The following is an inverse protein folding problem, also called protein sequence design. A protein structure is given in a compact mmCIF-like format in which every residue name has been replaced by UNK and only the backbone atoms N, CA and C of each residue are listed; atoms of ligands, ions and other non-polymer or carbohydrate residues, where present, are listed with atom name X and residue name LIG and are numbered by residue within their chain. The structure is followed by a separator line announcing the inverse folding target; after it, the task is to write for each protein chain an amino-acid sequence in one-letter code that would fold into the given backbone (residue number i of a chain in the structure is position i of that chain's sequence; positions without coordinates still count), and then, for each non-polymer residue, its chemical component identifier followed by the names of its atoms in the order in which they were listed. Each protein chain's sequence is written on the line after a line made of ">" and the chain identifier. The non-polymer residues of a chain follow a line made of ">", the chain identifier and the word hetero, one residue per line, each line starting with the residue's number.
data_IF_635978793099
#
_entry.id   IF_635978793099
#
_cell.length_a   1.000
_cell.length_b   1.000
_cell.length_c   1.000
_cell.angle_alpha   90.00
_cell.angle_beta   90.00
_cell.angle_gamma   90.00
#
_symmetry.space_group_name_H-M   'P 1'
#
loop_
_entity.id
_entity.type
_entity.pdbx_description
1 polymer ?
#
# COMPACT_ATOMS: atom_id res chain seq x y z
N UNK A 1 -0.95 -3.83 1.79
CA UNK A 1 -1.04 -3.05 1.35
C UNK A 1 -1.12 -2.88 -0.28
N UNK A 2 -2.27 -1.83 -0.76
CA UNK A 2 -2.19 -1.81 -2.06
C UNK A 2 -0.98 -0.82 -2.91
N UNK A 3 -1.37 -1.88 -3.99
CA UNK A 3 0.30 -0.96 -4.60
C UNK A 3 -0.47 0.24 -5.72
N UNK A 4 -1.55 0.84 -6.05
CA UNK A 4 -1.84 1.95 -6.46
C UNK A 4 -1.27 3.07 -5.14
N UNK A 5 -1.71 2.25 -3.78
CA UNK A 5 -0.93 4.06 -2.40
C UNK A 5 0.58 3.71 -2.82
N UNK A 6 1.14 2.48 -2.79
CA UNK A 6 2.94 2.97 -3.09
C UNK A 6 3.59 3.72 -4.12
N UNK A 7 2.62 3.50 -5.71
CA UNK A 7 2.74 4.26 -6.52
C UNK A 7 2.42 5.54 -6.58
N UNK A 8 1.14 6.14 -6.12
CA UNK A 8 1.15 7.65 -5.78
C UNK A 8 2.35 7.96 -4.66
N UNK A 9 2.60 7.36 -3.86
CA UNK A 9 3.55 7.42 -3.01
C UNK A 9 5.30 8.04 -3.49
N UNK A 10 5.65 6.85 -4.34
CA UNK A 10 6.53 6.88 -5.71
C UNK A 10 6.48 8.25 -6.36
N UNK A 11 5.35 8.60 -7.09
CA UNK A 11 5.11 10.35 -7.41
C UNK A 11 5.57 10.95 -6.76
N UNK A 12 4.37 11.13 -5.51
CA UNK A 12 5.23 12.70 -4.55
C UNK A 12 6.80 12.74 -4.23
N UNK A 13 7.26 11.20 -3.69
CA UNK A 13 8.44 11.27 -3.57
C UNK A 13 9.10 11.72 -4.95
N UNK A 14 9.02 11.40 -6.23
CA UNK A 14 9.90 11.89 -7.50
C UNK A 14 9.89 13.64 -7.60
N UNK A 15 8.36 14.10 -7.03
CA UNK A 15 8.18 15.27 -7.68
C UNK A 15 9.19 15.85 -6.27
N UNK A 16 9.37 15.46 -4.74
CA UNK A 16 9.58 16.57 -3.76
C UNK A 16 11.33 16.54 -4.35
N UNK A 17 11.96 14.99 -4.59
CA UNK A 17 13.34 14.77 -5.52
C UNK A 17 13.67 15.97 -6.63
N UNK A 18 12.45 16.23 -7.89
CA UNK A 18 13.00 17.05 -8.38
C UNK A 18 13.21 18.52 -7.90
N UNK A 19 12.18 18.77 -7.16
CA UNK A 19 11.87 20.21 -6.23
C UNK A 19 13.54 20.27 -5.61
N UNK A 20 14.14 18.98 -4.51
CA UNK A 20 15.49 19.11 -4.26
C UNK A 20 16.77 19.27 -5.34
N UNK A 21 16.58 18.59 -6.30
CA UNK A 21 17.60 18.64 -7.23
C UNK A 21 17.37 20.48 -8.05
N UNK A 22 16.58 21.15 -7.92
CA UNK A 22 16.10 22.43 -8.55
C UNK A 22 15.47 21.94 -9.90
N UNK A 23 14.81 20.73 -10.63
CA UNK A 23 14.41 20.02 -11.50
C UNK A 23 12.80 20.59 -12.15
N UNK A 24 12.56 21.13 -13.17
CA UNK A 24 10.85 21.35 -12.90
C UNK A 24 10.48 20.12 -13.17
N UNK A 25 9.25 20.15 -12.49
CA UNK A 25 8.27 18.77 -12.16
C UNK A 25 7.83 18.27 -13.16
N UNK A 26 7.93 17.64 -14.48
CA UNK A 26 7.67 17.46 -15.36
C UNK A 26 8.01 15.62 -15.57
N UNK A 27 6.91 14.51 -15.99
CA UNK A 27 6.67 13.44 -16.06
C UNK A 27 8.19 12.84 -16.30
N UNK A 28 8.67 13.65 -17.43
CA UNK A 28 10.51 12.82 -17.41
C UNK A 28 11.63 13.10 -16.68
N UNK A 29 11.46 14.32 -16.16
CA UNK A 29 12.36 14.65 -14.74
C UNK A 29 11.73 13.52 -13.48
N UNK A 30 10.50 13.11 -13.05
CA UNK A 30 10.19 12.54 -12.38
C UNK A 30 11.26 10.67 -12.70
N UNK A 31 10.20 10.45 -13.72
CA UNK A 31 11.20 9.61 -14.37
C UNK A 31 12.47 9.13 -14.27
N UNK A 32 13.26 10.13 -14.59
CA UNK A 32 14.80 10.37 -14.52
C UNK A 32 14.86 10.62 -12.63
N UNK A 33 14.36 11.01 -11.90
CA UNK A 33 14.82 10.94 -10.27
C UNK A 33 14.26 9.97 -9.83
N UNK A 34 13.46 9.05 -10.64
CA UNK A 34 13.37 7.80 -10.06
C UNK A 34 13.73 6.56 -10.68
N UNK A 35 14.41 6.65 -12.16
CA UNK A 35 15.56 5.36 -12.25
C UNK A 35 15.47 4.11 -11.86
N UNK A 36 16.19 3.59 -12.01
CA UNK A 36 15.54 2.05 -11.80
C UNK A 36 15.22 1.69 -10.07
N UNK A 37 14.57 2.95 -9.62
CA UNK A 37 13.77 2.60 -8.72
C UNK A 37 12.01 2.19 -8.77
N UNK A 38 11.71 2.74 -10.63
CA UNK A 38 10.16 2.85 -10.93
C UNK A 38 10.15 1.34 -10.93
N UNK A 39 11.07 0.46 -11.33
CA UNK A 39 10.49 -1.00 -11.69
C UNK A 39 10.60 -1.80 -10.74
N UNK A 40 10.49 -1.70 -9.50
CA UNK A 40 10.39 -1.83 -8.41
C UNK A 40 9.18 -1.54 -8.08
N UNK A 41 8.17 -1.24 -8.22
CA UNK A 41 6.96 -0.75 -8.41
C UNK A 41 6.25 -1.72 -8.82
N UNK A 42 5.04 -2.34 -8.36
CA UNK A 42 4.55 -4.00 -9.22
C UNK A 42 3.54 -3.65 -9.86
N UNK A 43 3.36 -2.83 -10.93
CA UNK A 43 2.34 -1.98 -11.36
C UNK A 43 1.24 -3.14 -11.98
N UNK A 44 1.88 -4.33 -12.61
CA UNK A 44 0.55 -4.97 -13.04
C UNK A 44 0.23 -5.59 -11.80
N UNK A 45 0.36 -5.67 -10.81
CA UNK A 45 -0.49 -6.28 -9.67
C UNK A 45 -1.88 -5.08 -9.15
N UNK A 46 -1.83 -4.21 -9.66
CA UNK A 46 -2.79 -3.43 -9.23
C UNK A 46 -4.54 -3.85 -10.18
N UNK A 47 -5.22 -3.22 -10.05
CA UNK A 47 -6.65 -4.01 -10.75
C UNK A 47 -6.59 -2.84 -11.91
N UNK A 48 -6.72 -3.52 -13.68
CA UNK A 48 -6.98 -3.06 -14.48
C UNK A 48 -7.76 -1.48 -14.41
N UNK A 49 -8.47 -0.95 -14.01
CA UNK A 49 -9.30 -0.16 -13.48
C UNK A 49 -7.57 1.10 -12.91
N UNK A 50 -7.24 0.71 -11.67
CA UNK A 50 -6.30 1.24 -10.83
C UNK A 50 -4.84 1.75 -12.04
N UNK A 51 -4.76 0.61 -12.50
CA UNK A 51 -3.45 0.90 -13.64
C UNK A 51 -4.14 1.87 -14.32
N UNK A 52 -5.42 1.88 -15.25
CA UNK A 52 -6.35 3.01 -16.34
C UNK A 52 -6.25 4.47 -16.10
N UNK A 53 -6.73 4.35 -14.20
CA UNK A 53 -7.16 5.86 -13.82
C UNK A 53 -5.59 6.45 -13.58
N UNK A 54 -4.56 5.05 -13.19
CA UNK A 54 -3.28 5.92 -12.20
C UNK A 54 -2.52 5.97 -13.33
N UNK A 55 -1.50 4.98 -13.05
CA UNK A 55 -0.12 4.64 -13.65
C UNK A 55 0.04 4.84 -15.33
N UNK A 56 -1.36 4.73 -16.21
CA UNK A 56 -1.17 4.61 -17.49
C UNK A 56 -1.57 6.36 -18.05
N UNK A 57 -1.95 7.01 -16.78
CA UNK A 57 -2.31 8.56 -17.38
C UNK A 57 -1.13 9.41 -16.76
N UNK A 58 -0.20 8.50 -15.91
CA UNK A 58 0.71 9.37 -15.39
C UNK A 58 2.43 9.96 -15.81
N UNK A 59 1.87 9.59 -17.11
CA UNK A 59 3.34 9.45 -18.42
C UNK A 59 4.43 9.62 -17.99
N UNK A 60 4.59 8.73 -16.82
CA UNK A 60 5.86 8.19 -15.99
C UNK A 60 6.21 6.95 -17.22
N UNK A 61 5.47 6.33 -17.35
CA UNK A 61 5.67 5.11 -17.87
C UNK A 61 5.71 5.26 -19.45
N UNK A 62 6.59 4.42 -20.52
CA UNK A 62 6.62 4.73 -21.71
C UNK A 62 5.72 4.19 -22.10
N UNK A 63 5.20 4.36 -23.79
CA UNK A 63 4.21 4.23 -24.13
C UNK A 63 4.26 2.65 -24.44
N UNK A 64 5.35 2.00 -24.75
CA UNK A 64 6.06 0.45 -24.71
C UNK A 64 5.64 -0.43 -23.02
N UNK A 65 6.30 0.22 -22.41
CA UNK A 65 5.96 -0.57 -21.08
C UNK A 65 4.18 -0.08 -20.72
N UNK A 66 3.00 0.56 -20.87
CA UNK A 66 2.10 1.09 -20.83
C UNK A 66 1.28 0.20 -21.42
N UNK A 67 2.05 -0.04 -22.84
CA UNK A 67 1.04 -1.06 -23.98
C UNK A 67 1.45 -2.74 -23.44
N UNK A 68 2.37 -2.76 -23.08
CA UNK A 68 2.91 -4.42 -22.55
C UNK A 68 2.24 -4.43 -21.34
N UNK A 69 2.22 -3.35 -20.53
CA UNK A 69 1.01 -3.82 -19.31
C UNK A 69 -0.55 -4.10 -19.82
N UNK A 70 -0.89 -3.29 -20.07
CA UNK A 70 -2.15 -3.39 -21.30
C UNK A 70 -2.69 -4.82 -21.42
N UNK A 71 -1.27 -5.59 -22.31
CA UNK A 71 -1.56 -6.52 -22.73
C UNK A 71 -1.31 -7.61 -22.17
N UNK A 72 -0.25 -7.13 -20.75
CA UNK A 72 -0.63 -8.28 -19.58
C UNK A 72 -1.98 -8.61 -19.24
N UNK A 73 -3.15 -7.31 -19.19
CA UNK A 73 -4.25 -7.66 -18.52
C UNK A 73 -5.01 -8.08 -19.75
N UNK A 74 -5.09 -7.97 -21.16
CA UNK A 74 -6.32 -8.28 -21.61
C UNK A 74 -5.82 -9.29 -22.70
N UNK A 75 -4.47 -10.00 -23.13
CA UNK A 75 -3.70 -10.63 -23.89
C UNK A 75 -4.02 -12.17 -23.55
N UNK A 76 -4.62 -12.91 -23.82
CA UNK A 76 -4.44 -14.66 -23.69
C UNK A 76 -2.66 -14.58 -23.73
N UNK A 77 -1.80 -14.67 -24.48
CA UNK A 77 -0.21 -14.33 -25.18
C UNK A 77 0.19 -12.94 -24.44
N UNK A 78 0.74 -14.01 -22.84
CA UNK A 78 0.96 -12.89 -22.01
C UNK A 78 2.24 -12.36 -22.71
N UNK A 79 2.88 -10.80 -22.42
CA UNK A 79 4.45 -10.29 -23.09
C UNK A 79 5.13 -10.93 -21.20
N UNK A 80 6.67 -10.40 -21.29
CA UNK A 80 7.71 -10.56 -20.65
C UNK A 80 7.52 -8.72 -20.12
N UNK A 81 7.03 -8.66 -19.10
CA UNK A 81 7.70 -7.54 -18.37
C UNK A 81 8.48 -7.07 -17.53
N UNK A 82 9.04 -5.87 -17.52
CA UNK A 82 10.32 -5.69 -16.50
C UNK A 82 9.47 -5.38 -15.13
N UNK A 83 8.49 -4.99 -14.74
CA UNK A 83 7.96 -4.87 -13.81
C UNK A 83 7.59 -6.10 -12.76
N UNK A 84 7.62 -6.13 -11.62
CA UNK A 84 7.16 -7.75 -10.47
C UNK A 84 5.81 -7.54 -10.71
N UNK A 85 5.18 -9.25 -11.04
CA UNK A 85 3.49 -9.57 -11.40
C UNK A 85 3.05 -10.01 -9.92
N UNK A 86 4.04 -10.27 -8.80
CA UNK A 86 3.92 -11.16 -8.10
C UNK A 86 3.10 -9.87 -6.83
N UNK A 87 1.72 -9.99 -6.21
CA UNK A 87 1.50 -9.17 -5.14
C UNK A 87 2.42 -9.31 -3.73
N UNK A 88 2.89 -7.69 -3.15
CA UNK A 88 3.19 -7.65 -1.54
C UNK A 88 2.97 -8.62 -1.09
N UNK A 89 3.89 -9.83 -0.46
CA UNK A 89 3.20 -10.37 0.94
C UNK A 89 3.29 -9.40 1.80
N UNK A 90 2.21 -8.42 1.99
CA UNK A 90 1.98 -8.32 3.64
C UNK A 90 2.43 -8.54 4.17
N UNK A 91 2.88 -8.07 5.85
CA UNK A 91 2.70 -8.68 7.29
C UNK A 91 1.38 -9.09 7.76
N UNK A 92 1.65 -10.22 7.68
CA UNK A 92 0.02 -10.65 8.21
C UNK A 92 -0.36 -10.29 9.45
N UNK A 93 -1.66 -9.48 9.87
CA UNK A 93 -1.48 -8.88 11.06
C UNK A 93 -2.22 -10.42 12.14
N UNK A 94 -1.38 -10.13 12.75
CA UNK A 94 -1.70 -10.44 14.36
C UNK A 94 -2.77 -10.18 15.19
N UNK A 95 -3.72 -11.03 14.81
CA UNK A 95 -4.87 -10.82 15.65
C UNK A 95 -5.09 -10.98 16.70
N UNK A 96 -4.80 -10.62 18.15
CA UNK A 96 -5.45 -11.16 19.35
C UNK A 96 -6.78 -11.21 19.70
N UNK A 97 -7.91 -11.29 19.98
CA UNK A 97 -8.60 -11.48 20.35
C UNK A 97 -8.92 -11.25 21.90
N UNK A 98 -9.07 -10.04 22.41
CA UNK A 98 -8.85 -10.08 24.47
C UNK A 98 -10.10 -11.10 24.96
N UNK A 99 -11.30 -11.02 24.00
CA UNK A 99 -12.38 -11.87 24.97
C UNK A 99 -13.06 -12.71 23.60
N UNK A 100 -13.30 -14.10 24.27
CA UNK A 100 -14.13 -14.89 23.07
C UNK A 100 -15.18 -14.63 22.74
N UNK A 101 -15.87 -13.72 23.38
CA UNK A 101 -17.62 -13.28 23.41
C UNK A 101 -17.25 -11.81 24.01
N UNK A 102 -17.86 -11.08 23.07
CA UNK A 102 -18.74 -9.97 23.80
C UNK A 102 -20.06 -10.45 24.68
N UNK A 103 -20.06 -10.60 25.82
CA UNK A 103 -21.11 -11.18 26.57
C UNK A 103 -22.41 -10.28 26.23
N UNK A 104 -23.45 -10.44 25.91
CA UNK A 104 -24.94 -10.07 25.79
C UNK A 104 -25.70 -10.51 27.15
N UNK A 105 -24.79 -10.05 28.13
CA UNK A 105 -25.26 -10.54 29.06
C UNK A 105 -24.64 -9.56 30.44
N UNK A 106 -25.62 -8.40 30.56
CA UNK A 106 -25.80 -7.45 31.74
C UNK A 106 -24.25 -7.08 32.01
N UNK A 107 -22.75 -7.47 32.35
CA UNK A 107 -21.78 -6.88 31.99
C UNK A 107 -21.27 -6.12 31.17
N UNK A 108 -21.58 -4.49 31.14
CA UNK A 108 -21.62 -3.58 30.62
C UNK A 108 -20.45 -3.41 31.38
N UNK A 109 -19.21 -3.17 30.73
CA UNK A 109 -17.87 -2.60 31.06
C UNK A 109 -18.09 -1.20 30.62
N UNK A 110 -17.52 -0.47 31.50
CA UNK A 110 -17.96 1.11 31.94
C UNK A 110 -16.60 1.51 31.68
N UNK A 111 -15.88 2.18 31.28
CA UNK A 111 -14.52 3.20 31.16
C UNK A 111 -14.83 4.26 32.44
N UNK A 112 -13.74 3.70 33.20
CA UNK A 112 -13.45 4.40 34.99
C UNK A 112 -12.06 5.75 34.88
N UNK A 113 -12.01 6.23 33.62
CA UNK A 113 -11.35 7.03 33.64
C UNK A 113 -9.43 6.52 33.69
N UNK A 114 -9.49 4.92 33.56
CA UNK A 114 -7.86 5.21 33.35
C UNK A 114 -7.09 4.61 32.34
N UNK A 115 -5.91 5.33 31.65
CA UNK A 115 -5.36 4.58 30.30
C UNK A 115 -5.63 3.19 30.14
N UNK A 116 -5.72 3.11 28.92
CA UNK A 116 -6.20 1.81 28.11
C UNK A 116 -4.82 1.71 27.63
N UNK A 117 -3.97 0.79 28.37
CA UNK A 117 -2.50 -0.01 27.97
C UNK A 117 -2.88 -0.98 26.86
N UNK A 118 -2.00 -1.13 25.68
CA UNK A 118 -1.81 -2.52 25.20
C UNK A 118 -0.16 -3.55 26.67
N UNK A 119 -0.51 -4.29 26.81
CA UNK A 119 1.14 -5.24 27.04
C UNK A 119 0.79 -6.46 26.48
N UNK A 120 2.58 -6.73 25.88
CA UNK A 120 2.86 -7.53 25.03
C UNK A 120 3.88 -8.20 25.26
N UNK A 121 4.23 -9.86 25.55
CA UNK A 121 5.93 -9.93 25.55
C UNK A 121 6.19 -11.00 24.48
N UNK A 122 7.06 -10.63 23.84
CA UNK A 122 7.41 -11.32 22.56
C UNK A 122 9.03 -12.05 22.56
N UNK A 123 9.51 -13.38 21.54
CA UNK A 123 10.60 -13.90 21.95
C UNK A 123 10.87 -13.33 20.49
N UNK A 124 10.77 -12.57 19.90
CA UNK A 124 11.36 -12.36 18.28
C UNK A 124 11.01 -10.36 18.15
N UNK A 125 12.16 -9.60 17.62
CA UNK A 125 11.60 -8.35 17.37
C UNK A 125 10.43 -7.95 16.32
N UNK A 126 9.56 -7.55 17.11
CA UNK A 126 8.15 -7.11 16.55
C UNK A 126 8.24 -5.74 15.91
N UNK A 127 7.32 -5.01 14.99
CA UNK A 127 7.13 -3.59 14.07
C UNK A 127 5.14 -3.68 14.96
N UNK A 128 4.89 -2.47 15.59
CA UNK A 128 3.43 -2.14 15.78
C UNK A 128 3.24 -0.48 14.76
N UNK A 129 2.71 -1.67 13.54
CA UNK A 129 2.60 -0.45 12.46
C UNK A 129 0.69 0.15 13.21
N UNK A 130 -0.09 -0.64 14.12
CA UNK A 130 -1.54 -0.06 14.38
C UNK A 130 -2.10 -0.72 15.16
N UNK A 131 -2.84 0.26 15.99
CA UNK A 131 -4.05 -0.49 16.87
C UNK A 131 -4.97 -0.40 17.04
N UNK A 132 -6.32 -0.87 17.01
CA UNK A 132 -7.77 -0.97 16.81
C UNK A 132 -8.42 -1.46 17.80
N UNK A 133 -8.71 -0.60 18.73
CA UNK A 133 -9.75 -1.04 19.93
C UNK A 133 -11.18 -0.73 19.52
N UNK A 134 -12.00 -2.39 19.79
CA UNK A 134 -13.69 -1.77 19.99
C UNK A 134 -13.81 -2.21 20.89
N UNK A 135 -14.52 -1.01 21.48
CA UNK A 135 -15.22 -1.07 22.30
C UNK A 135 -17.07 -1.68 22.22
N UNK A 136 -17.68 -2.29 22.96
CA UNK A 136 -18.90 -2.63 22.51
C UNK A 136 -19.54 -1.36 23.31
N UNK A 137 -20.52 -0.30 22.03
CA UNK A 137 -21.26 0.32 22.42
C UNK A 137 -22.75 -0.18 22.35
N UNK A 138 -23.02 -0.85 23.51
CA UNK A 138 -24.61 -1.46 23.77
C UNK A 138 -24.76 -0.75 25.09
N UNK A 139 -25.56 0.95 24.50
CA UNK A 139 -26.51 1.24 25.70
C UNK A 139 -27.51 0.75 25.79
#
# INVERSE_FOLDING_TARGET
>A
TKEVVVFEAVLNWAEAECKRQGLPVTPRNKRNVLGKALYLVRIPTMTLEEFANGAAQSDILTLEETHNIFLWYTAANKPKLEFPLTKRKGLVPQRCHRFQSSAYRSNQWRYRGRCDSIQFAVDKRIFIAGLGLYGSSCG
#
